data_IF_910109178174
#
_entry.id   IF_910109178174
#
_cell.length_a   1.000
_cell.length_b   1.000
_cell.length_c   1.000
_cell.angle_alpha   90.00
_cell.angle_beta   90.00
_cell.angle_gamma   90.00
#
_symmetry.space_group_name_H-M   'P 1'
#
loop_
_entity.id
_entity.type
_entity.pdbx_description
1 polymer ?
#
# COMPACT_ATOMS: atom_id res chain seq x y z
N UNK A 1 13.89 18.75 -10.14
CA UNK A 1 14.74 18.48 -11.64
C UNK A 1 14.07 17.59 -12.61
N UNK A 2 13.15 17.61 -13.68
CA UNK A 2 12.70 16.27 -14.40
C UNK A 2 13.75 15.50 -14.86
N UNK A 3 13.34 14.18 -14.71
CA UNK A 3 14.62 13.08 -15.40
C UNK A 3 14.74 13.33 -16.82
N UNK A 4 16.05 13.63 -17.59
CA UNK A 4 16.02 13.76 -18.46
C UNK A 4 15.98 12.66 -19.69
N UNK A 5 15.19 12.36 -19.63
CA UNK A 5 14.74 10.93 -20.23
C UNK A 5 13.75 11.71 -21.47
N UNK A 6 13.46 10.90 -22.36
CA UNK A 6 12.56 11.38 -23.91
C UNK A 6 11.26 10.89 -22.97
N UNK A 7 10.44 11.58 -24.10
CA UNK A 7 8.96 11.22 -23.74
C UNK A 7 8.74 9.63 -24.50
N UNK A 8 8.82 9.04 -25.18
CA UNK A 8 9.01 7.71 -25.04
C UNK A 8 9.49 7.07 -23.63
N UNK A 9 10.56 7.28 -23.29
CA UNK A 9 10.97 6.44 -21.95
C UNK A 9 10.10 6.54 -20.93
N UNK A 10 9.80 7.95 -20.63
CA UNK A 10 8.45 8.50 -19.21
C UNK A 10 7.33 7.98 -19.58
N UNK A 11 7.20 7.84 -20.65
CA UNK A 11 5.51 7.14 -21.15
C UNK A 11 5.93 5.03 -20.99
N UNK A 12 6.60 4.69 -21.11
CA UNK A 12 6.82 3.11 -20.89
C UNK A 12 7.01 3.06 -19.07
N UNK A 13 8.02 4.29 -18.72
CA UNK A 13 8.28 4.34 -17.21
C UNK A 13 6.49 3.96 -16.53
N UNK A 14 5.50 4.95 -17.06
CA UNK A 14 4.28 5.58 -16.57
C UNK A 14 3.59 4.01 -16.61
N UNK A 15 3.66 3.80 -18.17
CA UNK A 15 2.71 2.01 -18.57
C UNK A 15 3.37 0.99 -17.82
N UNK A 16 4.98 1.21 -16.89
CA UNK A 16 5.31 0.32 -16.92
C UNK A 16 4.24 -0.68 -15.44
N UNK A 17 3.38 0.53 -14.42
CA UNK A 17 2.47 0.21 -13.36
C UNK A 17 1.12 0.24 -13.84
N UNK A 18 0.12 -0.60 -13.08
CA UNK A 18 -1.03 -0.96 -13.39
C UNK A 18 -1.63 0.00 -12.85
N UNK A 19 -3.16 0.89 -14.14
CA UNK A 19 -3.96 2.17 -13.63
C UNK A 19 -4.38 2.01 -12.24
N UNK A 20 -4.89 1.28 -11.84
CA UNK A 20 -5.22 1.13 -10.23
C UNK A 20 -3.69 1.34 -9.24
N UNK A 21 -2.56 1.26 -9.79
CA UNK A 21 -1.22 1.95 -8.89
C UNK A 21 -1.43 3.20 -8.80
N UNK A 22 -1.29 3.52 -9.83
CA UNK A 22 -1.09 5.28 -9.81
C UNK A 22 -2.13 5.86 -9.14
N UNK A 23 -2.95 5.46 -8.65
CA UNK A 23 -3.96 5.98 -8.04
C UNK A 23 -3.77 5.80 -6.23
N UNK A 24 -3.25 4.80 -6.07
CA UNK A 24 -2.60 4.12 -4.90
C UNK A 24 -1.48 4.81 -4.79
N UNK A 25 -0.23 5.19 -5.33
CA UNK A 25 0.73 5.64 -5.13
C UNK A 25 0.42 7.29 -5.31
N UNK A 26 -0.93 7.88 -5.63
CA UNK A 26 -0.87 9.16 -5.56
C UNK A 26 -1.06 9.42 -4.35
N UNK A 27 -2.02 8.50 -3.61
CA UNK A 27 -2.46 8.62 -2.36
C UNK A 27 -1.47 8.63 -1.04
N UNK A 28 -0.70 7.74 -0.95
CA UNK A 28 0.49 7.79 0.02
C UNK A 28 1.45 8.92 -0.56
N UNK A 29 1.98 9.67 -1.69
CA UNK A 29 2.36 10.86 -1.98
C UNK A 29 1.84 11.51 -1.30
N UNK A 30 0.57 11.97 -1.05
CA UNK A 30 -0.35 12.87 -1.06
C UNK A 30 -0.10 13.03 1.06
N UNK A 31 -0.73 12.06 1.03
CA UNK A 31 -0.27 11.55 2.55
C UNK A 31 0.94 11.98 2.75
N UNK A 32 2.20 11.75 2.52
CA UNK A 32 3.00 12.01 3.50
C UNK A 32 4.01 13.39 2.75
N UNK A 33 2.82 13.91 1.75
CA UNK A 33 3.39 15.59 1.73
C UNK A 33 2.55 16.13 2.43
N UNK A 34 1.37 15.98 3.04
CA UNK A 34 0.28 16.31 4.42
C UNK A 34 0.99 16.09 5.49
N UNK A 35 1.64 15.13 5.51
CA UNK A 35 2.47 14.59 7.10
C UNK A 35 3.88 15.69 7.12
N UNK A 36 4.25 15.34 5.68
CA UNK A 36 5.31 16.60 6.35
C UNK A 36 5.37 18.41 6.17
N UNK A 37 4.16 18.89 5.62
CA UNK A 37 3.86 20.16 6.11
C UNK A 37 3.12 19.86 7.37
N UNK A 38 2.29 19.49 7.71
CA UNK A 38 1.98 18.94 8.98
C UNK A 38 2.60 19.34 10.55
N UNK A 39 4.02 17.80 10.52
CA UNK A 39 4.60 17.44 11.79
C UNK A 39 6.06 18.29 11.61
N UNK A 40 6.38 18.15 10.04
CA UNK A 40 7.66 18.61 10.21
C UNK A 40 8.25 19.90 9.57
N UNK A 41 6.95 20.85 9.37
CA UNK A 41 6.54 22.10 8.90
C UNK A 41 7.84 22.21 7.14
N UNK A 42 7.62 21.19 6.31
CA UNK A 42 8.12 21.21 5.19
C UNK A 42 7.44 21.10 4.07
N UNK A 43 7.30 22.24 3.42
CA UNK A 43 6.93 22.95 2.19
C UNK A 43 6.84 21.58 0.81
N UNK A 44 8.10 21.28 0.59
CA UNK A 44 8.62 19.93 -0.17
C UNK A 44 9.75 19.15 0.45
N UNK A 45 9.11 17.29 0.77
CA UNK A 45 9.59 16.96 1.68
C UNK A 45 10.21 15.65 0.74
N UNK A 46 10.63 15.99 -0.66
CA UNK A 46 11.65 14.98 -1.90
C UNK A 46 12.35 15.74 -1.88
N UNK A 47 13.65 15.20 -1.68
CA UNK A 47 14.28 13.71 -1.62
C UNK A 47 14.00 13.42 -0.11
N UNK A 48 13.36 12.08 -0.01
CA UNK A 48 13.05 11.64 1.52
C UNK A 48 13.96 11.64 1.95
N UNK A 49 14.20 12.06 3.43
CA UNK A 49 15.32 11.89 4.10
C UNK A 49 15.53 11.00 4.85
N UNK A 50 16.19 9.48 5.46
CA UNK A 50 15.68 8.16 6.71
C UNK A 50 15.39 8.91 8.08
N UNK A 51 15.37 10.34 8.07
CA UNK A 51 14.71 10.89 9.51
C UNK A 51 13.47 11.12 8.70
N UNK A 52 13.02 11.18 8.47
CA UNK A 52 11.95 11.50 7.70
C UNK A 52 10.89 10.54 7.21
N UNK A 53 11.42 9.60 7.16
CA UNK A 53 11.09 7.79 6.44
C UNK A 53 10.60 7.50 8.23
N UNK A 54 11.82 7.74 9.00
CA UNK A 54 11.57 7.30 10.21
C UNK A 54 10.12 8.28 10.82
N UNK A 55 10.35 9.07 11.00
CA UNK A 55 9.66 9.82 11.77
C UNK A 55 7.89 9.62 11.20
N UNK A 56 7.83 8.83 9.38
CA UNK A 56 6.77 9.18 8.67
C UNK A 56 5.90 7.42 9.50
N UNK A 57 6.94 6.24 9.90
CA UNK A 57 6.89 5.08 10.05
C UNK A 57 5.88 5.23 11.87
N UNK A 58 6.76 6.26 13.01
CA UNK A 58 5.98 6.78 14.16
C UNK A 58 4.63 7.33 14.02
N UNK A 59 4.41 7.69 12.74
CA UNK A 59 3.37 8.47 12.75
C UNK A 59 2.12 7.39 12.46
N UNK A 60 2.68 7.01 11.68
CA UNK A 60 1.96 5.44 11.66
C UNK A 60 1.31 4.76 12.82
N UNK A 61 2.48 4.70 13.87
CA UNK A 61 2.43 3.90 14.99
C UNK A 61 1.08 4.69 15.86
N UNK A 62 1.21 5.74 16.24
CA UNK A 62 0.36 6.85 16.16
C UNK A 62 -1.14 6.78 15.87
N UNK A 63 -1.31 6.46 14.74
CA UNK A 63 -2.27 6.53 13.83
C UNK A 63 -2.76 4.94 13.62
N UNK A 64 -2.68 3.66 14.54
CA UNK A 64 -2.68 2.74 14.69
C UNK A 64 -2.62 2.08 13.50
N UNK A 65 -2.17 2.29 12.09
CA UNK A 65 -2.07 1.22 11.15
C UNK A 65 -1.19 -0.18 10.79
N UNK A 66 -1.90 -0.98 10.11
CA UNK A 66 -0.83 -1.80 9.92
C UNK A 66 0.27 -2.03 9.70
N UNK A 67 1.30 -3.13 10.03
CA UNK A 67 2.61 -3.38 9.93
C UNK A 67 2.54 -2.90 8.21
N UNK A 68 1.53 -3.88 7.15
CA UNK A 68 1.57 -4.27 6.20
C UNK A 68 1.40 -2.47 5.28
N UNK A 69 0.55 -1.62 5.62
CA UNK A 69 0.31 -0.52 5.38
C UNK A 69 1.85 0.12 5.03
N UNK A 70 2.21 0.14 6.46
CA UNK A 70 3.74 1.02 6.79
C UNK A 70 5.13 0.05 6.00
N UNK A 71 5.10 -1.00 5.32
CA UNK A 71 5.87 -1.14 4.58
C UNK A 71 5.31 -1.14 2.88
N UNK A 72 3.78 -1.29 2.43
CA UNK A 72 3.51 -0.80 1.41
C UNK A 72 3.57 0.44 0.95
N UNK A 73 3.84 1.62 2.12
CA UNK A 73 3.52 2.88 1.93
C UNK A 73 5.24 3.54 1.86
N UNK A 74 6.08 2.40 2.18
CA UNK A 74 7.53 2.82 2.01
C UNK A 74 7.83 2.53 0.83
N UNK A 75 7.46 1.14 0.26
CA UNK A 75 7.64 0.74 -1.47
C UNK A 75 6.86 1.59 -2.09
N UNK A 76 5.49 1.98 -1.91
CA UNK A 76 5.15 3.39 -2.76
C UNK A 76 6.11 3.99 -2.54
N UNK A 77 6.49 5.25 -1.57
CA UNK A 77 7.70 6.25 -1.51
C UNK A 77 8.76 5.92 -2.29
N UNK A 78 8.97 4.61 -2.73
CA UNK A 78 10.78 4.13 -2.80
C UNK A 78 9.86 4.55 -4.74
N UNK A 79 9.34 3.54 -4.89
CA UNK A 79 8.93 3.50 -6.12
C UNK A 79 8.70 5.08 -6.96
N UNK A 80 7.88 5.96 -5.98
CA UNK A 80 8.07 7.80 -6.49
C UNK A 80 9.11 8.17 -6.49
N UNK A 81 10.36 7.62 -6.07
CA UNK A 81 11.89 8.16 -6.21
C UNK A 81 12.41 7.97 -7.27
N UNK A 82 12.23 6.21 -7.73
CA UNK A 82 12.65 6.00 -8.80
C UNK A 82 12.40 6.86 -9.82
N UNK A 83 10.59 6.79 -10.51
CA UNK A 83 9.93 7.56 -11.12
C UNK A 83 10.72 9.01 -11.36
N UNK A 84 11.31 9.56 -10.14
CA UNK A 84 11.24 11.13 -10.39
C UNK A 84 12.91 11.03 -10.81
N UNK A 85 14.07 9.84 -10.62
CA UNK A 85 15.40 9.81 -10.35
C UNK A 85 15.80 10.43 -9.34
N UNK A 86 15.18 10.41 -8.29
CA UNK A 86 15.61 10.73 -7.40
C UNK A 86 16.25 9.88 -6.04
N UNK A 87 17.05 10.21 -5.43
CA UNK A 87 18.29 9.35 -4.59
C UNK A 87 17.41 8.32 -3.64
N UNK A 88 17.52 7.07 -3.63
CA UNK A 88 16.83 5.80 -3.09
C UNK A 88 17.42 5.39 -1.86
N UNK A 89 18.35 5.88 -1.28
CA UNK A 89 19.63 5.69 -0.48
C UNK A 89 18.99 5.66 0.70
N UNK A 90 17.86 6.78 1.24
CA UNK A 90 17.24 6.99 2.37
C UNK A 90 16.58 5.64 2.99
N UNK A 91 16.21 5.05 1.55
CA UNK A 91 14.75 3.63 2.09
C UNK A 91 16.13 2.40 2.15
N UNK A 92 17.16 2.30 2.62
CA UNK A 92 18.13 0.97 2.62
C UNK A 92 18.73 1.56 4.48
N UNK A 93 18.19 2.88 4.76
CA UNK A 93 18.84 2.95 6.37
C UNK A 93 18.67 1.91 7.33
N UNK A 94 19.71 1.61 7.97
CA UNK A 94 19.78 0.86 9.24
C UNK A 94 19.05 1.13 9.88
N UNK A 95 18.44 2.71 10.38
CA UNK A 95 17.54 2.95 11.78
C UNK A 95 16.56 2.78 11.10
N UNK A 96 16.13 3.22 9.58
CA UNK A 96 14.45 3.29 8.86
C UNK A 96 14.01 1.16 9.16
N UNK A 97 15.32 0.50 8.73
CA UNK A 97 14.89 -1.31 8.71
C UNK A 97 14.85 -1.30 10.35
N UNK A 98 15.88 -0.65 11.51
CA UNK A 98 15.72 -1.50 12.93
C UNK A 98 13.90 -0.80 13.27
N UNK A 99 13.80 0.49 12.96
CA UNK A 99 11.75 1.54 13.35
C UNK A 99 10.97 0.44 12.82
N UNK A 100 11.34 0.15 11.20
CA UNK A 100 10.34 -0.62 10.85
C UNK A 100 10.13 -2.31 11.51
N UNK A 101 10.83 -2.24 12.02
CA UNK A 101 10.93 -3.87 12.34
C UNK A 101 10.42 -3.89 14.42
N UNK A 102 10.49 -2.95 14.74
CA UNK A 102 9.98 -2.23 16.32
C UNK A 102 8.85 -2.35 16.10
N UNK A 103 8.05 -1.18 14.76
CA UNK A 103 6.80 -0.99 14.61
C UNK A 103 5.97 -2.81 14.70
N UNK A 104 6.34 -3.41 13.76
CA UNK A 104 5.97 -4.53 13.53
C UNK A 104 5.88 -5.71 14.84
N UNK A 105 6.74 -5.40 15.45
CA UNK A 105 6.85 -6.17 17.12
C UNK A 105 5.67 -5.55 17.94
N UNK A 106 5.54 -4.25 17.88
CA UNK A 106 4.88 -3.53 18.85
C UNK A 106 3.10 -3.94 18.53
N UNK A 107 3.00 -3.52 16.74
CA UNK A 107 1.95 -3.59 16.86
C UNK A 107 1.10 -4.99 16.55
N UNK A 108 2.40 -6.26 17.11
CA UNK A 108 1.62 -7.45 16.71
C UNK A 108 1.72 -8.02 15.20
N UNK A 109 1.71 -10.02 15.18
CA UNK A 109 1.20 -9.71 13.90
C UNK A 109 -0.55 -10.34 14.48
N UNK A 110 -1.49 -9.57 13.85
CA UNK A 110 -2.71 -10.19 14.32
C UNK A 110 -2.45 -11.61 13.99
N UNK A 111 -2.97 -12.41 14.77
CA UNK A 111 -2.93 -13.82 14.37
C UNK A 111 -3.58 -13.97 12.99
N UNK A 112 -3.19 -14.74 12.47
CA UNK A 112 -4.39 -15.42 11.28
C UNK A 112 -5.86 -15.51 11.74
N UNK A 113 -6.21 -14.73 11.43
CA UNK A 113 -7.94 -14.69 11.15
C UNK A 113 -8.14 -16.30 11.02
N UNK A 114 -8.06 -17.54 11.71
CA UNK A 114 -7.98 -18.92 11.01
C UNK A 114 -9.79 -18.52 10.61
N UNK A 115 -9.11 -18.84 9.12
CA UNK A 115 -10.36 -18.93 8.26
C UNK A 115 -10.70 -20.72 8.92
N UNK A 116 -12.06 -20.20 8.88
CA UNK A 116 -12.67 -21.82 9.41
C UNK A 116 -13.10 -22.57 7.80
N UNK A 117 -12.76 -24.39 8.76
CA UNK A 117 -12.59 -24.79 7.27
C UNK A 117 -13.64 -24.88 6.19
N UNK A 118 -13.62 -24.64 5.37
CA UNK A 118 -14.72 -24.52 4.50
C UNK A 118 -15.45 -26.00 4.28
N UNK A 119 -16.30 -26.22 5.18
CA UNK A 119 -16.93 -27.99 5.41
C UNK A 119 -17.77 -28.18 4.22
N UNK A 120 -17.33 -29.45 3.83
CA UNK A 120 -18.57 -30.50 2.78
C UNK A 120 -20.19 -29.42 3.27
N UNK A 121 -20.21 -29.81 4.47
CA UNK A 121 -22.16 -29.61 4.65
C UNK A 121 -22.13 -28.03 4.81
N UNK A 122 -21.62 -27.57 4.54
CA UNK A 122 -21.31 -25.98 4.70
C UNK A 122 -21.51 -25.19 2.84
N UNK A 123 -21.12 -25.88 1.95
CA UNK A 123 -21.23 -25.60 1.28
C UNK A 123 -22.26 -26.30 0.65
N UNK A 124 -23.12 -27.23 0.65
CA UNK A 124 -23.89 -28.08 0.98
C UNK A 124 -25.25 -27.14 0.72
N UNK A 125 -25.28 -26.82 2.45
CA UNK A 125 -26.15 -25.80 2.67
C UNK A 125 -25.86 -24.49 1.52
N UNK A 126 -24.93 -23.90 1.48
CA UNK A 126 -24.95 -22.64 0.45
C UNK A 126 -25.71 -22.52 -0.92
N UNK A 127 -25.49 -24.04 -1.56
CA UNK A 127 -26.28 -24.48 -2.97
C UNK A 127 -27.53 -24.83 -2.94
N UNK A 128 -28.33 -25.29 -1.73
CA UNK A 128 -29.30 -25.12 -1.30
C UNK A 128 -30.25 -23.99 -0.94
N UNK A 129 -29.52 -23.16 -0.42
CA UNK A 129 -29.72 -21.58 -0.21
C UNK A 129 -29.77 -20.68 -1.29
N UNK A 130 -28.88 -20.92 -2.39
CA UNK A 130 -28.68 -19.45 -3.37
C UNK A 130 -29.71 -19.60 -4.84
N UNK A 131 -30.56 -20.80 -4.48
CA UNK A 131 -32.03 -20.43 -5.16
C UNK A 131 -33.30 -19.26 -4.72
N UNK A 132 -32.89 -18.81 -3.42
CA UNK A 132 -33.60 -18.78 -2.34
C UNK A 132 -33.28 -17.18 -2.69
N UNK A 133 -31.98 -17.14 -2.80
CA UNK A 133 -31.53 -15.40 -2.82
C UNK A 133 -31.01 -15.01 -3.71
N UNK A 134 -31.21 -16.18 -4.64
CA UNK A 134 -31.12 -15.41 -6.63
C UNK A 134 -32.40 -15.87 -6.97
N UNK A 135 -33.61 -15.13 -6.25
CA UNK A 135 -34.13 -14.67 -7.77
C UNK A 135 -34.15 -13.60 -9.12
N UNK A 136 -33.41 -14.34 -9.52
CA UNK A 136 -32.57 -14.22 -10.90
C UNK A 136 -33.50 -14.68 -12.18
N UNK A 137 -34.35 -14.12 -12.70
CA UNK A 137 -35.02 -14.81 -13.65
C UNK A 137 -34.32 -15.34 -15.22
N UNK A 138 -33.04 -15.19 -14.86
CA UNK A 138 -32.21 -15.30 -15.75
C UNK A 138 -31.67 -16.55 -16.06
N UNK A 139 -31.76 -17.68 -15.23
CA UNK A 139 -31.02 -18.72 -15.42
C UNK A 139 -32.03 -20.31 -15.52
N UNK A 140 -33.28 -19.88 -16.08
CA UNK A 140 -33.85 -21.15 -16.50
C UNK A 140 -34.32 -21.58 -18.01
N UNK A 141 -32.92 -21.85 -18.31
CA UNK A 141 -33.26 -22.63 -19.91
C UNK A 141 -31.58 -22.96 -19.94
N UNK A 142 -31.19 -24.00 -19.27
CA UNK A 142 -30.08 -25.10 -20.12
C UNK A 142 -30.66 -26.69 -19.00
N UNK A 143 -31.34 -27.27 -19.61
CA UNK A 143 -31.66 -28.34 -19.47
C UNK A 143 -32.09 -29.23 -20.53
#
# INVERSE_FOLDING_TARGET
>A
MASGLSWHTTSLLWNGHAPAMHTRLATVHSSFCAFASAALGLANPFPALSTMLINWVAHHHVASKSYNTVKHDCSVLRSWHVDLGLPTTAFNSPQLKHVVQGFKWVMGNPLPVTKLPITLPLLQQLVHALPHLCASPHNSCMF
#
